data_IF_162834000393
#
_entry.id   IF_162834000393
#
_cell.length_a   1.000
_cell.length_b   1.000
_cell.length_c   1.000
_cell.angle_alpha   90.00
_cell.angle_beta   90.00
_cell.angle_gamma   90.00
#
_symmetry.space_group_name_H-M   'P 1'
#
loop_
_entity.id
_entity.type
_entity.pdbx_description
1 polymer ?
#
# COMPACT_ATOMS: atom_id res chain seq x y z
N UNK A 1 -16.17 -1.91 -12.11
CA UNK A 1 -16.99 -3.15 -11.93
C UNK A 1 -18.06 -3.77 -13.26
N UNK A 2 -18.68 -2.60 -14.19
CA UNK A 2 -18.92 -3.09 -15.34
C UNK A 2 -18.68 -3.90 -16.64
N UNK A 3 -17.25 -2.82 -16.49
CA UNK A 3 -16.05 -3.23 -17.67
C UNK A 3 -15.45 -4.91 -17.49
N UNK A 4 -15.67 -5.40 -16.16
CA UNK A 4 -15.23 -6.85 -15.82
C UNK A 4 -16.22 -7.80 -16.26
N UNK A 5 -17.32 -7.51 -15.84
CA UNK A 5 -18.60 -8.18 -16.28
C UNK A 5 -19.10 -8.34 -18.05
N UNK A 6 -18.70 -7.22 -18.46
CA UNK A 6 -19.10 -7.13 -19.96
C UNK A 6 -17.98 -8.16 -20.88
N UNK A 7 -16.35 -7.80 -20.67
CA UNK A 7 -15.58 -8.60 -20.98
C UNK A 7 -15.64 -10.36 -20.61
N UNK A 8 -15.87 -10.62 -19.02
CA UNK A 8 -16.40 -12.32 -18.87
C UNK A 8 -17.32 -12.78 -19.68
N UNK A 9 -18.90 -12.04 -19.77
CA UNK A 9 -19.80 -12.42 -20.13
C UNK A 9 -19.25 -12.70 -21.79
N UNK A 10 -18.61 -11.61 -22.55
CA UNK A 10 -17.80 -11.72 -23.82
C UNK A 10 -17.23 -12.73 -24.27
N UNK A 11 -16.28 -13.23 -23.48
CA UNK A 11 -15.53 -14.59 -23.72
C UNK A 11 -15.94 -15.87 -23.48
N UNK A 12 -17.34 -16.02 -22.53
CA UNK A 12 -18.33 -16.90 -22.21
C UNK A 12 -18.97 -17.01 -23.61
N UNK A 13 -19.51 -15.99 -23.99
CA UNK A 13 -20.59 -16.16 -25.16
C UNK A 13 -19.43 -16.51 -26.42
N UNK A 14 -18.61 -16.22 -26.49
CA UNK A 14 -17.79 -17.03 -27.28
C UNK A 14 -17.37 -18.35 -27.17
N UNK A 15 -16.92 -18.77 -26.28
CA UNK A 15 -16.94 -19.95 -25.45
C UNK A 15 -18.25 -20.93 -26.24
N UNK A 16 -19.11 -20.49 -25.47
CA UNK A 16 -19.89 -20.90 -26.34
C UNK A 16 -20.33 -21.34 -27.44
N UNK A 17 -20.18 -20.19 -28.44
CA UNK A 17 -20.80 -20.39 -29.79
C UNK A 17 -19.53 -21.26 -30.75
N UNK A 18 -18.06 -21.25 -29.97
CA UNK A 18 -17.18 -22.65 -30.66
C UNK A 18 -17.19 -23.74 -30.08
N UNK A 19 -18.02 -23.72 -29.17
CA UNK A 19 -18.41 -25.22 -28.43
C UNK A 19 -19.87 -25.64 -29.56
N UNK A 20 -20.68 -24.75 -29.75
CA UNK A 20 -21.99 -25.04 -30.59
C UNK A 20 -21.59 -25.81 -31.89
N UNK A 21 -20.69 -25.11 -32.75
CA UNK A 21 -20.51 -24.86 -33.85
C UNK A 21 -19.49 -26.11 -34.40
N UNK A 22 -18.52 -26.71 -33.32
CA UNK A 22 -17.91 -27.95 -33.44
C UNK A 22 -18.60 -28.97 -32.84
N UNK A 23 -19.65 -29.49 -32.31
CA UNK A 23 -20.85 -30.14 -31.71
C UNK A 23 -21.28 -30.37 -32.87
N UNK A 24 -22.11 -29.38 -34.09
CA UNK A 24 -22.93 -29.59 -34.78
C UNK A 24 -22.43 -29.97 -36.40
N UNK A 25 -20.77 -30.03 -36.32
CA UNK A 25 -19.85 -30.49 -37.75
C UNK A 25 -19.69 -32.30 -37.67
N UNK A 26 -19.89 -32.94 -36.65
CA UNK A 26 -19.20 -34.23 -36.92
C UNK A 26 -20.61 -35.20 -37.01
N UNK A 27 -21.39 -35.39 -38.34
CA UNK A 27 -22.40 -36.41 -38.75
C UNK A 27 -22.23 -38.05 -38.83
N UNK A 28 -20.58 -38.32 -38.03
CA UNK A 28 -20.57 -39.31 -38.09
C UNK A 28 -19.88 -39.79 -37.38
N UNK A 29 -19.43 -39.75 -35.84
CA UNK A 29 -18.80 -40.02 -34.68
C UNK A 29 -19.66 -40.45 -33.87
N UNK A 30 -21.04 -41.12 -33.98
CA UNK A 30 -21.15 -42.10 -32.93
C UNK A 30 -21.27 -43.53 -32.82
N UNK A 31 -21.25 -43.98 -34.65
CA UNK A 31 -21.55 -45.40 -35.16
C UNK A 31 -19.93 -46.27 -35.17
N UNK A 32 -18.99 -45.58 -35.32
CA UNK A 32 -17.53 -46.35 -35.63
C UNK A 32 -16.58 -46.53 -34.08
N UNK A 33 -17.65 -46.24 -32.78
CA UNK A 33 -16.87 -46.12 -31.14
C UNK A 33 -16.10 -47.41 -31.11
N UNK A 34 -15.98 -48.29 -31.80
CA UNK A 34 -16.05 -50.10 -31.57
C UNK A 34 -14.77 -50.15 -32.72
N UNK A 35 -13.89 -49.97 -32.92
CA UNK A 35 -12.82 -50.35 -33.34
C UNK A 35 -11.52 -49.88 -33.26
N UNK A 36 -10.80 -50.33 -32.66
CA UNK A 36 -9.13 -50.92 -32.00
C UNK A 36 -8.13 -49.31 -32.07
N UNK A 37 -7.71 -49.54 -30.88
CA UNK A 37 -6.39 -49.53 -30.92
C UNK A 37 -5.24 -48.35 -30.70
N UNK A 38 -5.97 -47.56 -31.30
CA UNK A 38 -4.62 -45.87 -31.54
C UNK A 38 -5.58 -44.79 -30.57
N UNK A 39 -6.39 -44.82 -30.05
CA UNK A 39 -7.30 -43.72 -28.87
C UNK A 39 -5.82 -42.98 -27.94
N UNK A 40 -5.59 -43.91 -27.28
CA UNK A 40 -4.35 -43.48 -26.12
C UNK A 40 -3.30 -42.09 -26.14
N UNK A 41 -2.84 -42.48 -27.70
CA UNK A 41 -1.67 -41.60 -28.23
C UNK A 41 -2.45 -40.28 -28.21
N UNK A 42 -3.12 -40.62 -29.10
CA UNK A 42 -4.83 -38.91 -29.50
C UNK A 42 -4.96 -38.11 -28.26
N UNK A 43 -5.41 -39.12 -27.20
CA UNK A 43 -6.21 -37.92 -26.19
C UNK A 43 -5.40 -37.52 -25.35
N UNK A 44 -3.94 -38.02 -24.88
CA UNK A 44 -2.96 -37.27 -24.55
C UNK A 44 -2.21 -36.22 -25.30
N UNK A 45 -2.46 -36.56 -26.44
CA UNK A 45 -2.02 -35.63 -27.33
C UNK A 45 -2.59 -34.27 -27.44
N UNK A 46 -4.15 -34.40 -27.31
CA UNK A 46 -5.25 -33.71 -27.38
C UNK A 46 -5.38 -33.13 -25.62
N UNK A 47 -5.00 -33.57 -24.64
CA UNK A 47 -4.85 -33.24 -23.08
C UNK A 47 -3.63 -32.15 -23.49
N UNK A 48 -2.51 -32.19 -23.86
CA UNK A 48 -1.49 -32.13 -24.06
C UNK A 48 -1.45 -30.43 -24.60
N UNK A 49 -1.97 -30.90 -25.65
CA UNK A 49 -2.49 -29.68 -26.73
C UNK A 49 -3.55 -28.61 -25.82
N UNK A 50 -4.39 -29.23 -24.85
CA UNK A 50 -5.29 -28.27 -24.29
C UNK A 50 -4.37 -27.72 -22.85
N UNK A 51 -3.82 -28.45 -22.10
CA UNK A 51 -2.52 -28.17 -21.53
C UNK A 51 -1.96 -27.02 -22.01
N UNK A 52 -1.39 -26.62 -22.99
CA UNK A 52 -0.55 -25.92 -24.13
C UNK A 52 -1.65 -24.61 -24.30
N UNK A 53 -2.70 -24.62 -24.60
CA UNK A 53 -3.87 -23.90 -24.95
C UNK A 53 -4.45 -23.36 -23.73
N UNK A 54 -4.61 -23.91 -22.51
CA UNK A 54 -5.20 -23.62 -21.39
C UNK A 54 -4.42 -22.64 -20.45
N UNK A 55 -2.79 -23.61 -20.46
CA UNK A 55 -1.88 -22.59 -20.01
C UNK A 55 -1.38 -21.66 -20.44
N UNK A 56 -1.34 -21.35 -22.01
CA UNK A 56 -1.12 -20.29 -22.38
C UNK A 56 -1.88 -18.87 -22.19
N UNK A 57 -3.30 -19.32 -22.11
CA UNK A 57 -4.10 -18.58 -22.37
C UNK A 57 -4.28 -18.05 -20.75
N UNK A 58 -4.36 -18.77 -19.87
CA UNK A 58 -4.57 -18.25 -18.42
C UNK A 58 -3.19 -17.51 -17.98
N UNK A 59 -1.84 -18.37 -18.52
CA UNK A 59 -0.48 -17.44 -17.95
C UNK A 59 -1.01 -15.88 -18.34
N UNK A 60 -0.93 -15.72 -19.84
CA UNK A 60 -1.54 -14.46 -20.39
C UNK A 60 -2.79 -13.62 -19.58
N UNK A 61 -3.42 -13.94 -19.15
CA UNK A 61 -4.84 -13.80 -18.59
C UNK A 61 -3.90 -13.23 -17.21
N UNK A 62 -3.30 -13.73 -16.81
CA UNK A 62 -2.92 -14.07 -14.97
C UNK A 62 -1.79 -12.57 -15.13
N UNK A 63 -1.22 -12.76 -16.27
CA UNK A 63 0.06 -11.52 -16.28
C UNK A 63 -0.83 -10.07 -16.72
N UNK A 64 -1.96 -9.94 -17.23
CA UNK A 64 -2.45 -8.74 -17.53
C UNK A 64 -3.24 -8.56 -16.41
N UNK A 65 -3.28 -9.23 -15.36
CA UNK A 65 -4.31 -9.05 -14.35
C UNK A 65 -3.52 -8.72 -13.25
N UNK A 66 -1.84 -9.16 -13.23
CA UNK A 66 -0.78 -8.75 -12.42
C UNK A 66 -0.35 -7.24 -12.74
N UNK A 67 -0.54 -7.34 -14.14
CA UNK A 67 0.15 -5.87 -14.82
C UNK A 67 -0.72 -4.68 -14.02
N UNK A 68 -2.10 -4.99 -14.68
CA UNK A 68 -3.00 -4.03 -14.11
C UNK A 68 -3.81 -3.76 -12.69
N UNK A 69 -3.76 -4.47 -12.30
CA UNK A 69 -4.36 -4.79 -10.23
C UNK A 69 -3.10 -4.68 -9.76
N UNK A 70 -1.74 -5.63 -9.77
CA UNK A 70 -0.72 -5.36 -9.04
C UNK A 70 -0.61 -3.72 -8.65
N UNK A 71 -0.25 -2.93 -9.61
CA UNK A 71 0.01 -1.67 -9.43
C UNK A 71 -0.60 -0.64 -8.84
N UNK A 72 -2.43 -0.86 -9.06
CA UNK A 72 -3.13 -0.47 -8.45
C UNK A 72 -3.18 -0.92 -6.51
N UNK A 73 -3.26 -2.34 -6.55
CA UNK A 73 -2.71 -2.82 -5.36
C UNK A 73 -1.47 -2.56 -4.39
N UNK A 74 -0.69 -2.18 -5.05
CA UNK A 74 0.75 -1.31 -5.20
C UNK A 74 0.52 -0.03 -4.18
N UNK A 75 -0.20 0.88 -4.99
CA UNK A 75 -0.48 2.23 -5.13
C UNK A 75 -1.17 2.23 -3.75
N UNK A 76 -1.97 1.15 -3.30
CA UNK A 76 -3.25 1.36 -2.24
C UNK A 76 -1.76 1.00 -0.93
N UNK A 77 -1.63 -0.25 -0.91
CA UNK A 77 -0.96 -0.53 -0.19
C UNK A 77 0.94 0.70 0.13
N UNK A 78 1.20 0.99 -0.40
CA UNK A 78 2.04 2.12 -0.37
C UNK A 78 1.52 3.66 0.20
N UNK A 79 0.34 3.67 -0.26
CA UNK A 79 0.08 5.07 0.41
C UNK A 79 -0.69 4.57 1.79
N UNK A 80 -1.15 3.18 1.88
CA UNK A 80 -1.58 2.86 3.51
C UNK A 80 -0.53 3.19 4.64
N UNK A 81 1.08 2.57 3.95
CA UNK A 81 2.13 2.47 4.70
C UNK A 81 2.81 3.99 4.64
N UNK A 82 2.44 4.92 3.52
CA UNK A 82 3.25 6.01 3.81
C UNK A 82 2.21 6.87 5.25
N UNK A 83 0.66 6.62 4.77
CA UNK A 83 -0.31 7.35 5.52
C UNK A 83 -0.36 7.06 7.02
N UNK A 84 0.27 5.42 7.17
CA UNK A 84 0.46 4.97 8.25
C UNK A 84 1.64 5.71 9.13
N UNK A 85 2.92 5.67 8.30
CA UNK A 85 4.28 6.00 9.08
C UNK A 85 3.89 7.25 9.28
N UNK A 86 3.22 8.37 8.18
CA UNK A 86 3.13 9.70 8.55
C UNK A 86 2.50 10.08 9.68
N UNK A 87 1.68 9.17 10.50
CA UNK A 87 0.19 9.20 11.50
C UNK A 87 1.40 8.77 12.76
N UNK A 88 2.45 8.12 12.23
CA UNK A 88 2.83 7.26 13.68
C UNK A 88 4.29 8.33 13.86
N UNK A 89 4.76 9.10 12.85
CA UNK A 89 5.56 10.27 13.14
C UNK A 89 5.16 11.54 13.68
N UNK A 90 3.96 11.46 13.41
CA UNK A 90 3.16 12.92 13.78
C UNK A 90 2.71 12.27 15.19
N UNK A 91 2.52 11.13 15.75
CA UNK A 91 1.98 10.79 16.85
C UNK A 91 3.43 10.61 17.94
N UNK A 92 4.64 10.91 17.69
CA UNK A 92 5.95 10.62 18.22
C UNK A 92 6.58 11.73 18.59
N UNK A 93 5.64 13.08 18.24
CA UNK A 93 6.24 14.62 18.49
C UNK A 93 4.89 15.13 19.52
N UNK A 94 4.27 14.47 20.01
CA UNK A 94 3.89 15.04 21.27
C UNK A 94 4.82 15.28 22.14
N UNK A 95 4.44 17.37 22.66
CA UNK A 95 5.28 17.62 23.51
C UNK A 95 4.29 17.07 25.19
N UNK A 96 4.89 16.68 26.03
CA UNK A 96 4.46 16.56 27.55
C UNK A 96 4.76 17.40 28.24
N UNK A 97 3.21 17.80 28.74
CA UNK A 97 3.46 19.14 30.07
C UNK A 97 3.48 17.83 31.40
N UNK A 98 4.97 18.87 32.31
CA UNK A 98 4.61 18.09 33.71
C UNK A 98 4.75 19.61 34.99
N UNK A 99 4.57 19.29 35.54
CA UNK A 99 4.91 19.97 37.03
C UNK A 99 5.81 19.50 37.56
N UNK A 100 7.27 20.55 38.45
CA UNK A 100 8.55 20.04 38.55
C UNK A 100 7.67 19.78 40.12
N UNK A 101 8.96 18.61 40.95
CA UNK A 101 8.72 18.20 42.33
C UNK A 101 9.99 18.66 42.72
N UNK A 102 9.92 18.63 44.04
CA UNK A 102 11.30 18.84 44.56
C UNK A 102 12.02 17.01 44.75
N UNK A 103 12.81 16.90 44.39
CA UNK A 103 13.76 15.42 44.37
C UNK A 103 13.41 14.70 42.75
N UNK A 104 13.06 15.58 41.76
CA UNK A 104 12.94 15.19 40.11
C UNK A 104 14.58 15.12 39.80
N UNK A 105 14.56 14.16 39.04
CA UNK A 105 16.26 14.17 37.96
C UNK A 105 16.66 15.79 37.52
N UNK A 106 15.81 16.37 37.02
CA UNK A 106 16.20 17.46 36.37
C UNK A 106 16.30 18.67 37.50
N UNK A 107 17.50 19.20 37.74
CA UNK A 107 18.10 20.64 38.46
C UNK A 107 17.67 21.94 37.94
N UNK A 108 17.85 21.92 36.63
CA UNK A 108 18.16 22.99 35.93
C UNK A 108 17.59 23.25 34.62
N UNK A 109 17.21 24.37 34.13
CA UNK A 109 16.47 24.47 32.85
C UNK A 109 18.25 24.92 31.83
N UNK A 110 18.24 24.11 31.20
CA UNK A 110 19.61 25.00 30.05
C UNK A 110 19.48 26.27 29.30
N UNK A 111 18.05 26.54 29.21
CA UNK A 111 17.78 27.53 27.98
C UNK A 111 18.22 29.30 28.89
N UNK A 112 17.75 29.04 30.07
CA UNK A 112 17.55 30.30 30.76
C UNK A 112 18.89 30.34 31.95
N UNK A 113 19.30 29.05 32.15
CA UNK A 113 20.46 28.43 33.30
C UNK A 113 20.11 28.63 34.43
N UNK A 114 18.76 28.58 34.91
CA UNK A 114 17.90 28.53 36.29
C UNK A 114 17.53 27.24 36.70
N UNK A 115 17.59 27.14 38.31
CA UNK A 115 17.04 25.98 38.65
C UNK A 115 15.52 26.16 38.75
N UNK A 116 15.00 24.86 38.72
CA UNK A 116 13.43 24.76 38.72
C UNK A 116 12.81 24.51 39.86
N UNK A 117 11.98 25.09 40.02
CA UNK A 117 11.12 25.74 41.61
C UNK A 117 10.01 24.54 41.63
N UNK A 118 9.77 24.36 42.84
CA UNK A 118 8.32 23.34 42.85
C UNK A 118 7.11 24.08 42.43
N UNK A 119 6.24 23.27 41.65
CA UNK A 119 5.58 23.50 40.70
C UNK A 119 5.71 24.49 39.52
N UNK A 120 6.92 24.58 39.23
CA UNK A 120 6.74 25.18 37.75
C UNK A 120 6.37 24.32 36.62
N UNK A 121 5.98 25.17 35.36
CA UNK A 121 5.38 23.95 34.35
C UNK A 121 6.92 23.38 33.93
N UNK A 122 6.90 22.37 33.59
CA UNK A 122 8.15 21.77 32.33
C UNK A 122 7.81 20.99 31.34
N UNK A 123 8.15 21.20 30.27
CA UNK A 123 8.07 20.47 28.97
C UNK A 123 9.03 19.88 28.23
N UNK A 124 8.44 18.78 28.70
CA UNK A 124 9.23 16.87 28.05
C UNK A 124 9.04 16.51 26.63
N UNK A 125 10.37 17.00 26.06
CA UNK A 125 10.03 17.03 24.04
C UNK A 125 10.13 15.49 23.77
N UNK A 126 10.39 14.90 22.72
CA UNK A 126 9.88 13.47 22.27
C UNK A 126 11.24 12.77 22.15
N UNK A 127 12.55 13.80 22.40
CA UNK A 127 14.15 13.40 22.67
C UNK A 127 13.98 13.21 24.24
N UNK A 128 13.08 13.31 25.01
CA UNK A 128 12.90 13.31 26.56
C UNK A 128 14.31 14.07 27.10
N UNK A 129 14.28 15.23 26.60
CA UNK A 129 15.09 16.46 27.19
C UNK A 129 13.66 17.76 27.82
N UNK A 130 13.75 18.38 28.69
CA UNK A 130 13.18 18.82 29.97
C UNK A 130 13.51 20.04 29.58
N UNK A 131 12.26 21.37 29.98
CA UNK A 131 12.95 22.54 29.93
C UNK A 131 11.55 22.99 30.37
N UNK A 132 11.70 24.54 31.24
CA UNK A 132 10.42 25.53 31.23
C UNK A 132 9.48 25.42 29.89
N UNK A 133 8.17 25.58 30.54
CA UNK A 133 7.62 25.82 29.01
C UNK A 133 7.64 27.13 28.46
N UNK A 134 7.69 28.15 29.27
CA UNK A 134 8.19 29.40 28.86
C UNK A 134 9.13 29.60 27.74
N UNK A 135 10.16 28.77 28.08
CA UNK A 135 11.57 28.95 27.75
C UNK A 135 11.95 28.52 26.00
N UNK A 136 11.27 27.26 26.10
CA UNK A 136 10.75 26.35 25.44
C UNK A 136 10.22 27.28 24.03
N UNK A 137 8.68 27.66 24.38
CA UNK A 137 7.85 28.27 23.38
C UNK A 137 8.20 29.60 22.94
N UNK A 138 9.36 30.17 23.93
CA UNK A 138 10.17 31.71 23.31
C UNK A 138 10.85 30.74 22.37
N UNK A 139 11.66 30.04 22.33
CA UNK A 139 13.08 29.21 21.88
C UNK A 139 12.16 28.78 20.28
N UNK A 140 11.18 28.39 20.31
CA UNK A 140 10.03 28.04 19.05
C UNK A 140 9.63 29.25 18.20
N UNK A 141 8.91 30.31 19.40
CA UNK A 141 8.99 31.57 18.10
C UNK A 141 10.01 32.17 17.50
N UNK A 142 11.13 32.38 17.75
CA UNK A 142 12.55 33.08 17.40
C UNK A 142 12.91 32.20 16.17
N UNK A 143 12.53 30.54 16.21
CA UNK A 143 13.41 29.88 15.10
C UNK A 143 11.98 30.11 13.97
N UNK A 144 10.67 30.25 14.31
CA UNK A 144 10.11 30.89 13.00
C UNK A 144 10.01 32.16 12.66
N UNK A 145 10.42 32.97 13.82
CA UNK A 145 10.15 34.73 12.68
C UNK A 145 11.71 34.64 12.25
N UNK A 146 12.76 33.74 12.60
CA UNK A 146 13.88 33.53 10.59
C UNK A 146 13.28 33.17 9.86
N UNK A 147 12.17 32.41 9.87
CA UNK A 147 11.31 32.23 8.34
C UNK A 147 11.17 33.20 7.59
N UNK A 148 10.55 34.48 8.67
CA UNK A 148 9.89 35.95 7.87
C UNK A 148 11.19 36.67 7.56
N UNK A 149 12.53 36.66 8.46
CA UNK A 149 13.38 37.48 8.19
C UNK A 149 13.84 37.08 6.91
N UNK A 150 14.28 36.10 6.74
CA UNK A 150 14.62 35.35 5.05
C UNK A 150 14.00 36.18 4.25
N UNK A 151 12.64 36.31 4.28
CA UNK A 151 11.92 36.63 3.10
C UNK A 151 11.73 38.05 2.88
N UNK A 152 12.43 39.04 3.91
CA UNK A 152 12.52 40.56 3.58
C UNK A 152 13.57 41.19 3.71
N UNK A 153 15.09 39.62 3.32
CA UNK A 153 16.38 40.52 2.97
C UNK A 153 16.55 40.36 1.07
N UNK A 154 15.95 39.51 1.09
CA UNK A 154 15.74 39.51 -1.04
C UNK A 154 15.45 40.54 -1.49
N UNK A 155 14.92 41.46 -0.99
CA UNK A 155 14.42 43.11 -1.68
C UNK A 155 15.19 44.33 -1.30
N UNK A 156 16.27 44.31 -1.29
CA UNK A 156 17.07 44.82 -1.59
C UNK A 156 18.31 44.72 -2.31
#
# INVERSE_FOLDING_TARGET
MCHLVSVLHASLLNCRIILGTKLRSLPAVASELSRFSGLSLTVDAARHYWDLQFGYCSKRMISLFIQEFGMAIGMIVCTLLVVGCMRWCRKSQKITVSTFKTGDKYVTCVICMVEYEEGEQLKILPCSHVYHGTCIDSWFLIQSHSADFILNDDLL
#
